data_IF_913213190061
#
_entry.id   IF_913213190061
#
_cell.length_a   1.000
_cell.length_b   1.000
_cell.length_c   1.000
_cell.angle_alpha   90.00
_cell.angle_beta   90.00
_cell.angle_gamma   90.00
#
_symmetry.space_group_name_H-M   'P 1'
#
loop_
_entity.id
_entity.type
_entity.pdbx_description
1 polymer ?
#
# COMPACT_ATOMS: atom_id res chain seq x y z
N UNK A 1 -18.20 -20.74 -1.61
CA UNK A 1 -17.89 -19.62 -0.95
C UNK A 1 -16.30 -19.98 -1.15
N UNK A 2 -15.59 -19.47 -2.54
CA UNK A 2 -13.87 -19.95 -3.36
C UNK A 2 -13.47 -19.07 -2.39
N UNK A 3 -12.38 -19.32 -1.57
CA UNK A 3 -11.28 -19.53 -0.71
C UNK A 3 -10.75 -17.60 -0.79
N UNK A 4 -10.96 -16.69 0.36
CA UNK A 4 -10.34 -15.62 0.92
C UNK A 4 -9.14 -15.77 1.19
N UNK A 5 -8.07 -16.56 0.38
CA UNK A 5 -6.66 -16.78 1.02
C UNK A 5 -5.72 -16.54 0.08
N UNK A 6 -5.32 -15.58 0.09
CA UNK A 6 -3.75 -14.60 -0.56
C UNK A 6 -2.47 -15.89 0.03
N UNK A 7 -1.87 -16.23 -0.78
CA UNK A 7 -0.54 -17.07 -0.31
C UNK A 7 -0.14 -16.85 0.88
N UNK A 8 -0.18 -15.49 1.41
CA UNK A 8 0.37 -14.93 2.86
C UNK A 8 -0.47 -15.48 4.02
N UNK A 9 -1.48 -16.15 3.74
CA UNK A 9 -2.47 -16.59 4.81
C UNK A 9 -2.64 -15.87 5.65
N UNK A 10 -3.12 -14.63 5.21
CA UNK A 10 -3.66 -13.69 5.93
C UNK A 10 -5.02 -13.38 5.86
N UNK A 11 -6.26 -13.30 6.88
CA UNK A 11 -7.71 -13.12 6.54
C UNK A 11 -7.44 -11.38 6.17
N UNK A 12 -7.53 -11.06 5.02
CA UNK A 12 -7.77 -10.01 4.72
C UNK A 12 -9.40 -9.44 4.12
N UNK A 13 -10.31 -8.40 3.81
CA UNK A 13 -11.52 -8.08 3.50
C UNK A 13 -12.00 -8.61 1.84
N UNK A 14 -10.90 -7.90 1.09
CA UNK A 14 -10.51 -8.70 0.05
C UNK A 14 -9.70 -9.06 -0.83
N UNK A 15 -9.59 -10.97 -1.63
CA UNK A 15 -8.38 -11.17 -2.02
C UNK A 15 -7.54 -10.29 -3.22
N UNK A 16 -6.43 -9.44 -3.08
CA UNK A 16 -6.07 -8.90 -4.11
C UNK A 16 -5.78 -9.22 -4.99
N UNK A 17 -5.95 -10.54 -5.64
CA UNK A 17 -5.87 -10.62 -7.29
C UNK A 17 -7.72 -11.00 -7.36
N UNK A 18 -8.22 -10.93 -6.70
CA UNK A 18 -9.58 -11.20 -6.70
C UNK A 18 -10.00 -9.94 -7.38
N UNK A 19 -11.54 -10.18 -8.44
CA UNK A 19 -12.11 -9.18 -9.05
C UNK A 19 -12.46 -7.66 -8.39
N UNK A 20 -12.40 -7.82 -6.86
CA UNK A 20 -12.76 -6.30 -5.57
C UNK A 20 -11.49 -6.45 -5.56
N UNK A 21 -10.40 -6.75 -5.03
CA UNK A 21 -9.33 -6.32 -4.76
C UNK A 21 -8.38 -5.96 -6.10
N UNK A 22 -8.54 -6.48 -6.80
CA UNK A 22 -8.13 -5.78 -8.43
C UNK A 22 -9.02 -4.55 -8.96
N UNK A 23 -9.89 -4.69 -8.83
CA UNK A 23 -11.19 -3.81 -9.35
C UNK A 23 -11.45 -4.21 -10.96
N UNK A 24 -11.16 -5.69 -11.30
CA UNK A 24 -11.19 -6.38 -12.72
C UNK A 24 -9.92 -6.03 -13.66
N UNK A 25 -8.73 -5.77 -12.35
CA UNK A 25 -8.09 -5.36 -12.94
C UNK A 25 -7.09 -4.36 -13.40
N UNK A 26 -7.56 -3.21 -12.56
CA UNK A 26 -7.07 -1.49 -12.47
C UNK A 26 -6.50 -1.12 -11.24
N UNK A 27 -6.28 -2.30 -10.51
CA UNK A 27 -5.55 -1.92 -8.72
C UNK A 27 -4.67 -3.25 -9.17
N UNK A 28 -3.17 -2.49 -9.20
CA UNK A 28 -2.13 -3.44 -8.81
C UNK A 28 -1.01 -3.23 -7.92
N UNK A 29 -0.26 -3.50 -7.39
CA UNK A 29 0.27 -3.39 -6.18
C UNK A 29 0.52 -1.82 -6.13
N UNK A 30 1.16 -1.21 -5.99
CA UNK A 30 1.37 0.51 -5.25
C UNK A 30 0.66 1.13 -6.07
N UNK A 31 -0.21 0.89 -7.32
CA UNK A 31 -0.97 1.80 -7.63
C UNK A 31 -2.64 1.69 -6.74
N UNK A 32 -2.81 0.90 -5.58
CA UNK A 32 -3.53 0.81 -5.20
C UNK A 32 -3.87 1.77 -4.03
N UNK A 33 -2.43 2.19 -3.82
CA UNK A 33 -2.19 3.73 -2.94
C UNK A 33 -3.09 5.07 -3.45
N UNK A 34 -2.59 4.86 -5.00
CA UNK A 34 -2.71 6.05 -5.60
C UNK A 34 -4.28 6.14 -5.83
N UNK A 35 -5.00 5.59 -5.98
CA UNK A 35 -6.48 5.03 -5.71
C UNK A 35 -7.21 5.54 -4.41
N UNK A 36 -6.66 5.39 -3.58
CA UNK A 36 -7.31 5.88 -2.17
C UNK A 36 -7.00 7.17 -1.88
N UNK A 37 -6.33 8.29 -2.95
CA UNK A 37 -6.16 9.29 -2.39
C UNK A 37 -6.64 10.29 -3.81
N UNK A 38 -7.40 11.57 -3.50
CA UNK A 38 -7.87 12.44 -4.64
C UNK A 38 -6.26 13.46 -4.55
N UNK A 39 -5.80 13.61 -5.73
CA UNK A 39 -4.50 14.80 -5.53
C UNK A 39 -5.52 16.13 -5.03
N UNK A 40 -6.75 16.80 -5.70
CA UNK A 40 -6.78 18.03 -5.42
C UNK A 40 -7.56 18.12 -4.37
N UNK A 41 -8.44 17.19 -3.39
CA UNK A 41 -9.40 17.20 -2.55
C UNK A 41 -8.55 16.76 -1.07
N UNK A 42 -7.90 15.68 -1.15
CA UNK A 42 -7.43 14.73 0.25
C UNK A 42 -6.05 15.94 0.78
N UNK A 43 -5.27 16.18 0.33
CA UNK A 43 -4.12 17.06 0.41
C UNK A 43 -4.00 18.76 1.02
N UNK A 44 -3.93 18.58 2.57
CA UNK A 44 -2.67 17.58 3.03
C UNK A 44 -3.48 16.50 3.94
N UNK A 45 -2.80 15.37 3.60
CA UNK A 45 -3.21 14.11 4.11
C UNK A 45 -2.39 13.19 5.71
N UNK A 46 -3.13 13.28 6.66
CA UNK A 46 -2.76 12.91 7.57
C UNK A 46 -2.71 11.18 7.58
N UNK A 47 -1.83 10.47 8.08
CA UNK A 47 -1.27 9.17 7.97
C UNK A 47 -2.31 8.70 9.01
N UNK A 48 -2.53 9.18 10.17
CA UNK A 48 -3.38 8.26 11.19
C UNK A 48 -4.76 8.02 10.32
N UNK A 49 -5.20 9.17 9.64
CA UNK A 49 -6.36 8.79 9.25
C UNK A 49 -6.43 7.96 7.82
N UNK A 50 -5.37 8.05 7.16
CA UNK A 50 -5.24 7.35 6.31
C UNK A 50 -4.93 6.22 6.63
N UNK A 51 -4.70 5.66 7.45
CA UNK A 51 -4.42 3.84 7.91
C UNK A 51 -5.41 3.64 8.59
N UNK A 52 -6.38 4.45 9.20
CA UNK A 52 -7.37 4.29 10.02
C UNK A 52 -8.45 3.66 9.19
N UNK A 53 -8.66 4.43 7.62
CA UNK A 53 -9.67 4.01 6.83
C UNK A 53 -9.15 3.08 5.90
N UNK A 54 -7.94 2.78 5.58
CA UNK A 54 -7.37 1.39 4.56
C UNK A 54 -6.55 0.67 5.43
N UNK A 55 -6.23 0.95 6.53
CA UNK A 55 -5.22 -0.01 6.67
C UNK A 55 -5.14 -1.63 6.69
N UNK A 56 -6.56 -2.14 6.66
CA UNK A 56 -6.56 -3.58 6.23
C UNK A 56 -6.46 -3.43 4.40
N UNK A 57 -6.58 -3.26 3.87
CA UNK A 57 -6.54 -2.88 2.25
C UNK A 57 -5.12 -3.64 2.19
N UNK A 58 -5.47 -5.02 1.14
CA UNK A 58 -4.07 -5.70 0.93
C UNK A 58 -3.06 -4.89 -0.72
N UNK A 59 -2.20 -4.76 -0.24
CA UNK A 59 -1.00 -4.31 -1.43
C UNK A 59 0.10 -5.20 -1.59
N UNK A 60 -0.11 -6.06 -2.75
CA UNK A 60 1.04 -6.94 -3.41
C UNK A 60 2.18 -6.12 -3.94
N UNK A 61 2.82 -5.94 -3.04
CA UNK A 61 4.59 -5.40 -3.60
C UNK A 61 5.46 -5.97 -4.46
N UNK A 62 5.26 -7.47 -4.46
CA UNK A 62 6.24 -8.19 -5.32
C UNK A 62 5.25 -9.23 -5.90
N UNK A 63 5.86 -10.74 -6.61
CA UNK A 63 5.32 -11.44 -7.52
C UNK A 63 4.85 -12.83 -5.79
N UNK A 64 5.24 -12.57 -5.05
CA UNK A 64 5.13 -13.15 -3.04
C UNK A 64 4.97 -12.89 -2.22
N UNK A 65 4.70 -11.32 -1.93
CA UNK A 65 4.66 -10.90 -0.92
C UNK A 65 3.38 -9.71 -0.83
N UNK A 66 2.28 -10.19 -0.54
CA UNK A 66 1.08 -8.94 -0.21
C UNK A 66 1.36 -8.80 1.05
N UNK A 67 1.03 -6.96 1.53
CA UNK A 67 1.55 -6.51 2.91
C UNK A 67 -0.10 -5.71 3.41
N UNK A 68 -0.41 -5.36 4.28
CA UNK A 68 -1.20 -4.49 4.26
C UNK A 68 -0.93 -2.66 3.87
N UNK A 69 -2.04 -1.57 4.01
CA UNK A 69 -0.97 -0.27 3.69
C UNK A 69 -0.91 -0.30 5.39
N UNK A 70 -1.47 -0.61 6.19
CA UNK A 70 -0.64 -0.44 7.49
C UNK A 70 0.48 -1.23 7.99
N UNK A 71 1.35 -2.07 7.62
CA UNK A 71 2.57 -2.73 7.49
C UNK A 71 3.49 -1.80 6.54
N UNK A 72 3.15 -0.79 5.58
CA UNK A 72 3.77 -0.34 4.97
C UNK A 72 3.96 0.91 5.41
N UNK A 73 2.87 1.45 6.27
CA UNK A 73 2.70 2.78 6.86
C UNK A 73 4.00 2.67 8.44
N UNK A 74 3.48 1.46 9.12
CA UNK A 74 4.39 1.41 10.04
C UNK A 74 5.91 1.53 9.62
N UNK A 75 6.61 1.64 8.57
CA UNK A 75 8.13 2.36 8.48
C UNK A 75 7.85 3.62 7.69
N UNK A 76 6.53 4.08 7.68
CA UNK A 76 6.79 5.76 7.27
C UNK A 76 7.19 6.77 8.58
N UNK A 77 7.78 7.40 8.36
CA UNK A 77 8.04 8.73 9.74
C UNK A 77 6.93 9.25 9.83
N UNK A 78 6.65 9.78 8.14
CA UNK A 78 6.14 11.52 8.47
C UNK A 78 4.39 11.05 8.64
N UNK A 79 4.16 11.90 9.38
CA UNK A 79 2.86 11.62 10.32
C UNK A 79 1.57 12.37 9.21
N UNK A 80 2.56 13.29 8.05
CA UNK A 80 1.78 14.47 7.08
C UNK A 80 2.32 14.30 6.07
N UNK A 81 1.29 14.66 5.25
CA UNK A 81 1.85 14.53 3.66
C UNK A 81 1.06 16.16 2.80
N UNK A 82 2.15 16.62 2.50
CA UNK A 82 1.88 18.01 2.11
C UNK A 82 0.78 17.87 0.58
N UNK A 83 1.90 17.00 -0.75
CA UNK A 83 1.00 16.50 -1.88
C UNK A 83 1.76 15.57 -2.04
N UNK A 84 0.97 14.89 -3.15
CA UNK A 84 1.04 13.96 -4.05
C UNK A 84 2.63 13.50 -4.08
N UNK A 85 2.99 14.12 -4.15
CA UNK A 85 4.93 13.47 -4.40
C UNK A 85 5.57 13.54 -2.85
N UNK A 86 5.38 14.34 -2.13
CA UNK A 86 5.59 14.20 -0.83
C UNK A 86 5.51 12.94 0.06
N UNK A 87 3.74 12.54 -0.24
CA UNK A 87 3.40 11.35 -0.11
C UNK A 87 4.19 9.83 -0.82
N UNK A 88 4.46 9.74 -2.05
CA UNK A 88 5.24 8.80 -2.56
C UNK A 88 6.52 8.97 -2.49
N UNK A 89 7.18 10.56 -1.96
CA UNK A 89 8.76 10.19 -1.21
C UNK A 89 8.51 9.23 0.23
N UNK A 90 8.11 10.12 1.16
CA UNK A 90 7.85 8.89 2.29
C UNK A 90 7.22 7.83 2.55
N UNK A 91 6.32 7.03 1.61
CA UNK A 91 6.07 6.12 1.62
C UNK A 91 7.25 4.55 0.69
N UNK A 92 7.84 5.56 -0.29
CA UNK A 92 8.89 4.67 -0.82
C UNK A 92 10.09 4.49 0.04
N UNK A 93 10.35 6.01 0.94
CA UNK A 93 11.46 5.76 1.89
C UNK A 93 11.18 4.48 2.91
N UNK A 94 9.71 4.74 3.15
CA UNK A 94 9.48 3.59 4.90
C UNK A 94 9.12 2.01 3.68
N UNK A 95 9.28 1.96 2.42
CA UNK A 95 8.93 0.50 2.11
C UNK A 95 10.83 0.30 2.22
N UNK A 96 11.47 1.24 1.85
CA UNK A 96 13.00 0.94 2.06
C UNK A 96 13.59 0.56 3.38
N UNK A 97 13.22 1.51 3.81
CA UNK A 97 13.63 1.33 5.88
C UNK A 97 12.90 -0.10 6.29
N UNK A 98 11.76 -0.62 5.76
CA UNK A 98 10.40 -1.96 6.29
C UNK A 98 11.54 -3.29 5.46
N UNK A 99 12.52 -2.89 4.75
CA UNK A 99 12.82 -4.57 3.86
C UNK A 99 11.47 -4.85 3.06
N UNK A 100 11.03 -4.05 2.56
CA UNK A 100 9.91 -4.17 2.02
C UNK A 100 9.87 -4.37 0.21
N UNK A 101 11.29 -4.21 -0.44
CA UNK A 101 11.69 -4.28 -1.62
C UNK A 101 13.22 -5.68 -1.59
N UNK A 102 12.78 -6.55 -2.56
CA UNK A 102 13.75 -7.45 -3.02
C UNK A 102 14.72 -6.92 -3.64
N UNK A 103 14.46 -6.08 -4.21
CA UNK A 103 15.66 -5.46 -5.14
C UNK A 103 15.92 -4.07 -4.80
N UNK A 104 17.31 -3.76 -4.00
CA UNK A 104 17.89 -2.63 -3.51
C UNK A 104 18.96 -2.99 -4.75
N UNK A 105 18.93 -1.28 -5.52
CA UNK A 105 19.99 -1.00 -6.16
C UNK A 105 20.75 -0.71 -5.71
N UNK A 106 22.26 -1.61 -5.78
CA UNK A 106 23.52 -1.05 -5.20
C UNK A 106 23.91 -0.38 -6.59
N UNK A 107 24.02 0.96 -6.13
CA UNK A 107 24.81 2.05 -6.94
C UNK A 107 25.73 1.70 -7.20
N UNK A 108 26.46 2.22 -7.91
CA UNK A 108 27.94 2.33 -8.08
C UNK A 108 28.60 3.46 -7.98
#
# INVERSE_FOLDING_TARGET
MEDMYDESGRDWPHDPDGEEGSEGGRKYGMAVLSKKVDEDEDFPLQKEAFVAEYGDDPVRINYRKVVSVADIFEHVEAEEYSDKVDFWKQVGQGMRDGDLWDYRPTGE
#
